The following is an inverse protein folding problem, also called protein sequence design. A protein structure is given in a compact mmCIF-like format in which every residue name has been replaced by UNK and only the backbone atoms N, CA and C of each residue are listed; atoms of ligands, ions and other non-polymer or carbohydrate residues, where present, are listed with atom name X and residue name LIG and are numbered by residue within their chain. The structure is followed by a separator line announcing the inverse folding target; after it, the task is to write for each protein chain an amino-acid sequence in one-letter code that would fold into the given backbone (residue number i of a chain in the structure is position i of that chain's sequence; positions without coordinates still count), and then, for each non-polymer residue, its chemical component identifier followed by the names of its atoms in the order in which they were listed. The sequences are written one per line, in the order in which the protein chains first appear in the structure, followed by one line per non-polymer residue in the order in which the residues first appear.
data_IF_644161153040
#
_entry.id   IF_644161153040
#
_cell.length_a   1.000
_cell.length_b   1.000
_cell.length_c   1.000
_cell.angle_alpha   90.00
_cell.angle_beta   90.00
_cell.angle_gamma   90.00
#
_symmetry.space_group_name_H-M   'P 1'
#
loop_
_entity.id
_entity.type
_entity.pdbx_description
1 polymer ?
#
# COMPACT_ATOMS: atom_id res chain seq x y z
N UNK A 1 5.90 -27.89 30.49
CA UNK A 1 5.06 -27.54 28.91
C UNK A 1 5.44 -26.13 29.07
N UNK A 2 6.13 -24.89 28.39
CA UNK A 2 5.57 -23.61 28.48
C UNK A 2 4.33 -23.26 28.28
N UNK A 3 3.70 -22.52 28.70
CA UNK A 3 2.79 -21.63 28.85
C UNK A 3 2.80 -20.92 27.43
N UNK A 4 1.37 -21.08 27.17
CA UNK A 4 1.30 -20.49 26.03
C UNK A 4 1.51 -18.83 26.38
N UNK A 5 1.73 -18.21 25.28
CA UNK A 5 1.74 -16.81 25.24
C UNK A 5 0.28 -16.09 24.83
N UNK A 6 -0.13 -15.21 25.60
CA UNK A 6 -1.38 -14.57 25.36
C UNK A 6 -1.38 -13.60 23.81
N UNK A 7 -2.93 -13.65 23.37
CA UNK A 7 -2.73 -12.95 21.77
C UNK A 7 -1.74 -11.37 22.02
N UNK A 8 -1.99 -10.94 22.97
CA UNK A 8 -1.89 -9.68 22.68
C UNK A 8 0.01 -9.55 23.04
N UNK A 9 0.58 -10.63 23.45
CA UNK A 9 2.18 -10.77 23.63
C UNK A 9 2.31 -11.14 22.11
N UNK A 10 1.75 -12.16 21.08
CA UNK A 10 2.01 -12.58 19.92
C UNK A 10 1.71 -11.34 18.88
N UNK A 11 0.71 -10.40 18.56
CA UNK A 11 0.54 -9.46 18.45
C UNK A 11 1.43 -8.39 18.25
N UNK A 12 2.24 -8.20 19.70
CA UNK A 12 3.27 -7.12 19.87
C UNK A 12 4.94 -7.52 19.26
N UNK A 13 5.18 -9.00 19.24
CA UNK A 13 6.02 -9.30 18.52
C UNK A 13 5.89 -9.36 17.32
N UNK A 14 4.64 -9.13 16.32
CA UNK A 14 4.41 -9.40 15.20
C UNK A 14 4.16 -8.05 14.72
N UNK A 15 4.09 -6.70 15.41
CA UNK A 15 4.04 -5.73 15.05
C UNK A 15 5.36 -5.14 15.46
N UNK A 16 6.29 -5.51 16.18
CA UNK A 16 7.98 -5.44 16.09
C UNK A 16 8.76 -5.49 14.64
N UNK A 17 8.29 -6.80 14.49
CA UNK A 17 8.43 -7.59 13.34
C UNK A 17 7.87 -6.99 12.34
N UNK A 18 7.36 -6.28 11.94
CA UNK A 18 6.39 -5.21 11.01
C UNK A 18 7.20 -4.33 10.88
N UNK A 19 7.64 -3.50 11.63
CA UNK A 19 8.07 -2.42 11.96
C UNK A 19 9.86 -2.83 11.92
N UNK A 20 10.40 -3.26 11.64
CA UNK A 20 12.04 -3.92 11.39
C UNK A 20 12.33 -3.30 10.29
N UNK A 21 12.94 -2.63 10.11
CA UNK A 21 14.17 -2.17 9.11
C UNK A 21 15.43 -2.74 9.30
N UNK A 22 15.78 -4.26 8.95
CA UNK A 22 16.99 -4.09 8.97
C UNK A 22 17.95 -3.55 7.63
N UNK A 23 18.67 -3.00 8.47
CA UNK A 23 19.94 -2.14 6.89
C UNK A 23 20.46 -3.27 6.02
N UNK A 24 20.84 -3.66 6.56
CA UNK A 24 21.42 -5.36 5.26
C UNK A 24 20.41 -6.17 5.00
N UNK A 25 19.19 -5.82 5.08
CA UNK A 25 17.96 -6.82 4.66
C UNK A 25 16.77 -5.24 4.69
N UNK A 26 16.48 -4.77 3.57
CA UNK A 26 15.63 -4.10 3.83
C UNK A 26 14.20 -4.85 3.06
N UNK A 27 13.20 -4.34 3.79
CA UNK A 27 11.63 -5.36 3.61
C UNK A 27 11.64 -6.54 4.19
N UNK A 28 12.30 -7.20 5.57
CA UNK A 28 12.47 -8.48 5.87
C UNK A 28 11.50 -8.13 6.44
N UNK A 29 10.49 -7.70 6.45
CA UNK A 29 8.48 -7.10 6.87
C UNK A 29 7.77 -8.22 6.14
N UNK A 30 8.37 -8.22 4.64
CA UNK A 30 7.66 -9.07 3.56
C UNK A 30 7.61 -10.53 3.76
N UNK A 31 9.25 -11.18 4.23
CA UNK A 31 9.11 -12.25 4.52
C UNK A 31 8.79 -12.45 5.66
N UNK A 32 8.73 -11.89 6.69
CA UNK A 32 7.79 -12.28 7.66
C UNK A 32 6.78 -12.36 7.83
N UNK A 33 5.81 -12.13 6.89
CA UNK A 33 4.21 -11.90 6.79
C UNK A 33 4.04 -12.87 6.14
N UNK A 34 4.91 -13.69 5.12
CA UNK A 34 4.45 -14.89 4.42
C UNK A 34 4.73 -15.90 5.22
N UNK A 35 5.75 -15.89 5.61
CA UNK A 35 6.24 -16.99 7.04
C UNK A 35 5.49 -17.26 7.99
N UNK A 36 4.92 -15.93 8.87
CA UNK A 36 4.13 -16.21 9.73
C UNK A 36 2.52 -16.83 8.87
N UNK A 37 2.10 -16.44 8.49
CA UNK A 37 0.43 -16.24 7.44
C UNK A 37 0.73 -18.61 7.45
N UNK A 38 1.74 -19.28 7.67
CA UNK A 38 1.74 -20.29 7.01
C UNK A 38 2.12 -21.54 8.06
N UNK A 39 2.11 -20.65 9.25
CA UNK A 39 2.04 -21.59 10.75
C UNK A 39 0.78 -21.69 10.85
N UNK A 40 -0.04 -21.35 11.44
CA UNK A 40 -1.25 -21.67 11.73
C UNK A 40 -2.44 -20.59 11.55
N UNK A 41 -3.76 -20.95 11.23
CA UNK A 41 -4.91 -19.99 11.35
C UNK A 41 -4.71 -18.84 12.29
N UNK A 42 -4.19 -19.02 13.88
CA UNK A 42 -3.77 -18.10 14.58
C UNK A 42 -3.38 -17.00 13.97
N UNK A 43 -1.93 -17.46 13.65
CA UNK A 43 -1.32 -16.99 13.03
C UNK A 43 -1.18 -15.72 11.46
N UNK A 44 -2.12 -16.71 10.68
CA UNK A 44 -3.08 -15.77 9.67
C UNK A 44 -3.82 -14.62 10.20
N UNK A 45 -4.60 -15.05 11.09
CA UNK A 45 -5.58 -13.74 11.60
C UNK A 45 -4.88 -12.37 12.09
N UNK A 46 -4.00 -13.10 13.24
CA UNK A 46 -3.18 -12.18 13.86
C UNK A 46 -2.11 -11.21 12.63
N UNK A 47 -1.61 -12.12 11.93
CA UNK A 47 -0.46 -11.06 11.16
C UNK A 47 -1.07 -10.10 9.99
N UNK A 48 -2.41 -10.42 9.33
CA UNK A 48 -2.73 -9.79 8.56
C UNK A 48 -3.35 -8.48 9.43
N UNK A 49 -4.29 -8.35 10.88
CA UNK A 49 -4.39 -7.84 11.61
C UNK A 49 -3.89 -6.87 11.73
N UNK A 50 -2.34 -7.35 12.66
CA UNK A 50 -1.39 -6.69 13.17
C UNK A 50 -1.00 -5.48 11.91
N UNK A 51 -0.33 -6.15 10.86
CA UNK A 51 0.37 -5.48 9.87
C UNK A 51 -0.85 -4.28 9.51
N UNK A 52 -1.66 -4.21 9.23
CA UNK A 52 -2.68 -3.53 8.84
C UNK A 52 -2.82 -2.38 10.30
N UNK A 53 -3.36 -2.67 11.52
CA UNK A 53 -2.98 -1.55 12.34
C UNK A 53 -1.50 -0.88 12.58
N UNK A 54 -0.50 -1.80 12.08
CA UNK A 54 0.83 -1.41 12.11
C UNK A 54 0.82 0.00 11.29
N UNK A 55 1.17 -0.42 9.83
CA UNK A 55 0.86 0.31 8.67
C UNK A 55 0.21 1.57 8.78
N UNK A 56 -1.00 1.41 9.01
CA UNK A 56 -2.08 2.54 9.53
C UNK A 56 -1.70 3.53 10.57
N UNK A 57 -1.18 3.01 11.69
CA UNK A 57 -0.74 3.93 12.81
C UNK A 57 0.81 5.11 12.11
N UNK A 58 1.18 4.68 11.03
CA UNK A 58 2.01 5.12 10.82
C UNK A 58 1.64 6.00 9.16
N UNK A 59 0.44 6.53 8.90
CA UNK A 59 -0.27 7.44 7.90
C UNK A 59 0.85 8.10 6.86
N UNK A 60 1.92 8.69 6.82
CA UNK A 60 2.68 8.88 6.01
C UNK A 60 3.34 7.82 5.38
N UNK A 61 3.63 6.71 5.42
CA UNK A 61 3.74 5.33 4.75
C UNK A 61 3.13 4.63 4.33
N UNK A 62 1.89 5.01 3.94
CA UNK A 62 0.92 4.03 3.25
C UNK A 62 0.15 5.52 2.60
N UNK A 63 0.23 5.47 1.36
CA UNK A 63 -0.04 5.87 0.51
C UNK A 63 -0.72 5.37 -1.14
N UNK A 64 -1.81 6.23 -1.61
CA UNK A 64 -2.28 5.63 -2.55
C UNK A 64 -1.90 6.36 -3.48
N UNK A 65 -1.37 6.52 -4.73
CA UNK A 65 -1.65 7.40 -5.63
C UNK A 65 -2.17 6.84 -7.04
N UNK A 66 -2.49 7.19 -7.71
CA UNK A 66 -3.37 7.02 -8.97
C UNK A 66 -2.22 7.60 -9.59
N UNK A 67 -1.53 6.53 -10.86
CA UNK A 67 -1.00 7.33 -12.13
C UNK A 67 -1.64 6.95 -13.37
N UNK A 68 -2.50 8.01 -13.81
CA UNK A 68 -3.10 8.07 -15.01
C UNK A 68 -2.08 8.63 -16.43
N UNK A 69 -1.43 7.68 -16.19
CA UNK A 69 -0.63 7.89 -17.59
C UNK A 69 -1.95 8.15 -18.29
N UNK A 70 -1.77 9.48 -19.67
CA UNK A 70 -1.93 9.32 -20.93
C UNK A 70 -0.86 8.84 -21.39
N UNK A 71 -0.72 7.92 -21.92
CA UNK A 71 0.33 7.44 -22.92
C UNK A 71 0.21 8.10 -24.41
N UNK A 72 0.99 9.25 -24.65
CA UNK A 72 1.43 10.12 -25.07
C UNK A 72 2.81 10.14 -25.50
N UNK A 73 3.03 9.29 -26.56
CA UNK A 73 4.38 8.63 -26.93
C UNK A 73 4.75 10.03 -27.44
N UNK A 74 6.16 11.11 -26.93
CA UNK A 74 6.58 12.34 -27.28
C UNK A 74 5.97 13.34 -26.37
N UNK A 75 7.00 13.85 -25.53
CA UNK A 75 7.05 14.78 -24.52
C UNK A 75 5.95 15.28 -24.07
N UNK A 76 6.37 15.40 -22.86
CA UNK A 76 5.83 15.95 -21.85
C UNK A 76 4.34 15.64 -21.14
N UNK A 77 4.30 14.54 -20.21
CA UNK A 77 3.21 13.42 -19.74
C UNK A 77 2.39 14.26 -18.31
N UNK A 78 1.66 14.52 -18.62
CA UNK A 78 0.54 15.66 -17.37
C UNK A 78 0.11 13.93 -16.84
N UNK A 79 0.71 13.73 -15.85
CA UNK A 79 0.57 12.68 -14.69
C UNK A 79 -0.38 13.65 -13.81
N UNK A 80 -1.71 13.14 -13.72
CA UNK A 80 -2.76 12.93 -12.84
C UNK A 80 -2.41 12.09 -11.80
N UNK A 81 -1.99 13.00 -10.59
CA UNK A 81 -1.38 11.52 -9.30
C UNK A 81 -2.72 12.18 -8.06
N UNK A 82 -3.36 11.22 -7.96
CA UNK A 82 -4.08 11.41 -6.89
C UNK A 82 -3.60 10.59 -5.50
N UNK A 83 -3.29 11.39 -5.13
CA UNK A 83 -2.54 11.54 -3.44
C UNK A 83 -3.61 11.17 -2.47
N UNK A 84 -4.06 9.98 -2.19
CA UNK A 84 -5.21 9.20 -1.00
C UNK A 84 -4.35 9.32 0.03
N UNK A 85 -4.76 9.65 1.42
CA UNK A 85 -4.31 8.79 2.81
C UNK A 85 -5.16 8.38 3.46
N UNK A 86 -4.69 7.39 4.61
CA UNK A 86 -5.86 6.47 4.76
C UNK A 86 -5.97 7.41 6.22
N UNK A 87 -7.84 7.13 6.40
CA UNK A 87 -8.56 7.95 7.06
C UNK A 87 -9.18 7.52 8.36
N UNK A 88 -9.78 5.91 8.10
CA UNK A 88 -10.66 4.98 8.87
C UNK A 88 -10.45 3.79 8.27
N UNK A 89 -10.83 2.81 9.34
CA UNK A 89 -11.77 1.23 8.69
C UNK A 89 -12.90 1.75 8.63
N UNK A 90 -13.23 1.10 7.23
CA UNK A 90 -14.86 0.60 7.55
C UNK A 90 -15.79 0.70 8.63
N UNK A 91 -16.78 1.27 9.38
CA UNK A 91 -17.17 0.70 10.59
C UNK A 91 -18.25 -0.51 10.39
N UNK A 92 -19.14 -0.44 9.08
CA UNK A 92 -19.72 -1.64 8.87
C UNK A 92 -18.67 -3.10 8.26
N UNK A 93 -17.73 -2.81 7.78
CA UNK A 93 -17.02 -3.75 7.25
C UNK A 93 -15.24 -3.64 7.99
N UNK A 94 -14.99 -4.56 8.23
CA UNK A 94 -13.84 -4.63 9.54
C UNK A 94 -12.49 -4.63 8.04
N UNK A 95 -13.18 -5.46 7.17
CA UNK A 95 -12.02 -5.88 6.12
C UNK A 95 -11.63 -4.29 5.11
N UNK A 96 -12.42 -3.84 5.06
CA UNK A 96 -12.40 -2.18 4.47
C UNK A 96 -11.91 -1.32 4.86
N UNK A 97 -11.00 -0.56 4.01
CA UNK A 97 -9.94 0.67 4.55
C UNK A 97 -10.75 1.50 4.38
N UNK A 98 -10.72 3.35 4.59
CA UNK A 98 -11.35 4.31 3.71
C UNK A 98 -9.83 4.96 3.50
N UNK A 99 -9.80 5.58 2.23
CA UNK A 99 -8.87 6.63 2.19
C UNK A 99 -9.64 8.07 1.68
N UNK A 100 -8.94 9.21 2.24
CA UNK A 100 -9.49 10.70 1.73
C UNK A 100 -8.59 11.09 0.96
N UNK A 101 -8.80 11.86 0.03
CA UNK A 101 -7.82 13.40 -0.41
C UNK A 101 -6.96 13.89 0.56
N UNK A 102 -5.86 14.04 0.04
CA UNK A 102 -4.98 14.75 1.03
C UNK A 102 -5.61 16.35 1.02
N UNK A 103 -5.89 16.60 2.25
CA UNK A 103 -6.27 17.91 2.97
C UNK A 103 -5.31 19.00 2.14
N UNK A 104 -4.10 18.71 1.88
CA UNK A 104 -3.32 19.83 1.15
C UNK A 104 -3.39 19.96 -0.70
N UNK A 105 -4.57 19.08 -0.77
CA UNK A 105 -4.71 19.81 -2.47
C UNK A 105 -6.46 20.39 -1.76
N UNK A 106 -6.52 20.24 -0.99
CA UNK A 106 -8.41 21.50 -0.21
C UNK A 106 -8.22 23.20 -0.85
N UNK A 107 -7.61 23.52 -1.68
CA UNK A 107 -7.40 25.09 -1.77
C UNK A 107 -8.95 25.72 -2.57
N UNK A 108 -9.73 24.93 -2.61
CA UNK A 108 -11.16 25.49 -3.17
C UNK A 108 -12.12 25.45 -4.10
N UNK A 109 -13.22 25.47 -5.01
CA UNK A 109 -14.16 24.74 -5.63
C UNK A 109 -13.69 24.52 -6.75
N UNK A 110 -12.14 25.43 -7.54
CA UNK A 110 -12.15 24.76 -8.53
C UNK A 110 -11.25 23.50 -8.32
N UNK A 111 -10.53 23.03 -7.85
CA UNK A 111 -9.83 21.90 -6.96
C UNK A 111 -10.68 21.09 -6.82
N UNK A 112 -11.79 21.28 -6.64
CA UNK A 112 -13.04 20.22 -6.24
C UNK A 112 -13.36 19.21 -7.48
N UNK A 113 -13.79 20.67 -8.30
CA UNK A 113 -14.38 20.54 -9.93
C UNK A 113 -13.48 19.58 -10.62
N UNK A 114 -11.83 19.85 -10.39
CA UNK A 114 -10.47 19.44 -11.26
C UNK A 114 -10.91 17.90 -10.90
N UNK A 115 -10.66 17.78 -9.42
CA UNK A 115 -10.66 16.19 -8.96
C UNK A 115 -12.11 15.41 -9.19
N UNK A 116 -13.00 15.71 -8.95
CA UNK A 116 -14.31 15.02 -9.18
C UNK A 116 -14.33 14.88 -11.21
N UNK A 117 -14.18 15.48 -11.87
CA UNK A 117 -13.85 15.35 -13.16
C UNK A 117 -12.61 14.74 -13.40
N UNK A 118 -11.43 14.39 -12.54
CA UNK A 118 -10.47 12.99 -12.71
C UNK A 118 -11.21 11.61 -11.89
N UNK A 119 -11.50 11.79 -11.28
CA UNK A 119 -12.50 10.29 -10.75
C UNK A 119 -13.49 10.21 -11.19
N UNK A 120 -14.54 10.72 -11.97
CA UNK A 120 -15.30 10.80 -12.85
C UNK A 120 -15.02 9.48 -14.11
N UNK A 121 -13.79 10.73 -14.89
CA UNK A 121 -13.10 9.99 -16.11
C UNK A 121 -12.32 8.95 -15.47
N UNK A 122 -12.18 8.54 -14.48
CA UNK A 122 -11.61 7.33 -13.63
C UNK A 122 -12.09 6.10 -14.03
N UNK A 123 -13.25 6.66 -13.30
CA UNK A 123 -14.64 5.36 -13.08
C UNK A 123 -14.90 5.04 -14.34
N UNK A 124 -14.93 6.14 -15.62
CA UNK A 124 -15.19 5.55 -17.02
C UNK A 124 -14.37 4.48 -17.47
N UNK A 125 -13.20 4.08 -17.03
CA UNK A 125 -12.27 3.00 -17.74
C UNK A 125 -11.33 2.90 -16.47
N UNK A 126 -11.95 1.88 -15.48
CA UNK A 126 -11.09 1.00 -14.39
C UNK A 126 -10.23 0.17 -15.07
N UNK A 127 -10.16 -0.44 -16.04
CA UNK A 127 -8.97 -1.42 -16.88
C UNK A 127 -7.69 -0.91 -17.14
N UNK A 128 -7.95 0.56 -17.49
CA UNK A 128 -6.53 1.29 -17.63
C UNK A 128 -5.95 2.45 -16.89
N UNK A 129 -6.40 2.08 -15.79
CA UNK A 129 -5.51 2.60 -13.98
C UNK A 129 -4.89 1.78 -13.58
N UNK A 130 -3.38 1.81 -13.39
CA UNK A 130 -2.58 1.74 -12.75
C UNK A 130 -2.48 2.21 -11.07
N UNK A 131 -3.16 1.92 -10.43
CA UNK A 131 -3.11 1.98 -8.98
C UNK A 131 -1.17 2.04 -8.01
N UNK A 132 -0.82 3.03 -8.19
CA UNK A 132 0.34 2.60 -7.02
C UNK A 132 0.42 2.82 -5.75
N UNK A 133 -0.02 2.10 -5.30
CA UNK A 133 0.32 1.94 -3.72
C UNK A 133 1.70 1.60 -3.20
N UNK A 134 2.27 2.60 -2.42
CA UNK A 134 2.66 2.90 -1.59
C UNK A 134 3.01 2.34 0.18
N UNK A 135 4.12 1.38 0.18
CA UNK A 135 3.51 0.71 1.56
C UNK A 135 5.14 0.93 1.96
N UNK A 136 5.37 1.48 3.13
CA UNK A 136 7.51 1.97 3.74
C UNK A 136 8.37 1.80 2.70
N UNK A 137 8.22 2.56 1.75
CA UNK A 137 8.68 2.77 0.48
C UNK A 137 8.92 1.77 -0.52
N UNK A 138 8.32 0.76 -0.43
CA UNK A 138 7.94 0.21 -1.84
C UNK A 138 6.66 0.31 -2.41
N UNK A 139 6.78 0.53 -3.91
CA UNK A 139 5.43 1.49 -4.39
C UNK A 139 5.03 -0.18 -5.74
N UNK A 140 3.99 -0.31 -6.16
CA UNK A 140 3.78 -1.25 -6.74
C UNK A 140 2.33 -1.37 -6.94
N UNK A 141 2.12 -1.30 -9.00
CA UNK A 141 0.49 -1.09 -9.64
C UNK A 141 -0.36 -2.48 -9.31
N UNK A 142 -0.89 -2.57 -7.83
CA UNK A 142 -1.50 -3.54 -7.63
C UNK A 142 -3.09 -3.17 -7.73
N UNK A 143 -3.82 -4.21 -7.82
CA UNK A 143 -5.46 -4.35 -8.11
C UNK A 143 -6.09 -4.40 -6.38
N UNK A 144 -6.93 -3.38 -6.28
CA UNK A 144 -7.48 -2.74 -5.24
C UNK A 144 -8.63 -3.61 -4.98
N UNK A 145 -8.77 -4.97 -4.17
CA UNK A 145 -9.81 -5.99 -4.88
C UNK A 145 -10.93 -5.00 -3.71
N UNK A 146 -12.49 -5.55 -4.15
CA UNK A 146 -13.71 -5.04 -3.97
C UNK A 146 -13.63 -2.99 -3.92
N UNK A 147 -12.67 -2.70 -4.63
CA UNK A 147 -12.41 -1.25 -4.70
C UNK A 147 -13.92 -0.09 -4.83
N UNK A 148 -13.98 0.58 -4.52
CA UNK A 148 -15.54 1.64 -3.88
C UNK A 148 -14.82 3.28 -4.25
N UNK A 149 -16.20 4.29 -4.77
CA UNK A 149 -15.50 5.61 -4.60
C UNK A 149 -16.82 6.31 -4.12
N UNK A 150 -16.44 7.12 -3.07
CA UNK A 150 -17.38 8.28 -2.62
C UNK A 150 -16.76 9.52 -3.38
N UNK A 151 -17.42 10.03 -4.24
CA UNK A 151 -16.83 11.16 -5.24
C UNK A 151 -17.44 12.21 -4.47
N UNK A 152 -18.24 12.80 -3.29
CA UNK A 152 -18.87 13.59 -2.58
C UNK A 152 -18.09 13.70 -1.26
N UNK A 153 -17.85 12.78 -0.48
CA UNK A 153 -16.77 12.30 0.38
C UNK A 153 -15.44 12.46 0.19
N UNK A 154 -15.15 12.18 -1.07
CA UNK A 154 -13.47 12.24 -1.55
C UNK A 154 -13.01 10.84 -1.29
N UNK A 155 -13.82 9.66 -1.01
CA UNK A 155 -12.97 8.84 -0.44
C UNK A 155 -13.08 7.70 -1.32
N UNK A 156 -12.00 6.73 -1.04
CA UNK A 156 -11.86 5.63 -2.12
C UNK A 156 -12.07 4.40 -0.68
N UNK A 157 -12.62 3.07 -1.29
CA UNK A 157 -12.27 2.01 -0.13
C UNK A 157 -12.31 1.06 -0.73
N UNK A 158 -11.63 0.02 0.01
CA UNK A 158 -10.89 -1.34 -0.72
C UNK A 158 -10.97 -2.43 0.56
N UNK A 159 -10.72 -3.82 -0.10
CA UNK A 159 -10.64 -5.16 1.06
C UNK A 159 -9.31 -5.20 1.46
N UNK A 160 -8.46 -4.26 2.50
CA UNK A 160 -7.61 -4.38 2.91
C UNK A 160 -6.22 -6.05 2.78
N UNK A 161 -6.83 -6.70 3.54
CA UNK A 161 -6.11 -7.90 3.82
C UNK A 161 -5.49 -8.96 2.66
N UNK A 162 -6.41 -8.94 1.23
CA UNK A 162 -6.31 -9.28 -0.22
C UNK A 162 -5.53 -8.30 -0.86
N UNK A 163 -5.85 -6.75 -0.89
CA UNK A 163 -4.76 -6.07 -1.51
C UNK A 163 -3.19 -6.48 -1.35
N UNK A 164 -3.75 -6.13 0.59
CA UNK A 164 -2.03 -6.40 1.22
C UNK A 164 -1.13 -7.35 0.82
N UNK A 165 -1.86 -8.72 0.67
CA UNK A 165 -1.50 -9.82 0.45
C UNK A 165 -0.90 -9.88 -1.23
N UNK A 166 -1.65 -9.67 -2.03
CA UNK A 166 -1.15 -9.25 -3.38
C UNK A 166 0.08 -8.34 -3.34
N UNK A 167 0.09 -7.12 -2.81
CA UNK A 167 1.19 -6.47 -2.79
C UNK A 167 2.28 -6.96 -2.03
N UNK A 168 2.43 -7.95 -1.03
CA UNK A 168 3.35 -8.60 -0.78
C UNK A 168 4.24 -9.57 -1.72
N UNK A 169 3.15 -10.80 -1.84
CA UNK A 169 3.83 -11.26 -3.37
C UNK A 169 4.37 -10.78 -4.47
N UNK A 170 3.75 -9.82 -5.15
CA UNK A 170 4.41 -8.82 -5.83
C UNK A 170 5.91 -8.11 -5.50
N UNK A 171 6.20 -7.85 -4.29
CA UNK A 171 7.06 -7.10 -3.70
C UNK A 171 8.59 -8.24 -3.77
N UNK A 172 7.98 -9.46 -3.43
CA UNK A 172 8.84 -10.64 -3.38
C UNK A 172 9.50 -11.05 -4.76
N UNK A 173 7.99 -11.21 -5.80
CA UNK A 173 8.60 -11.88 -6.87
C UNK A 173 9.25 -10.54 -7.72
N UNK A 174 9.36 -9.45 -7.64
CA UNK A 174 10.14 -7.86 -8.28
C UNK A 174 11.91 -8.30 -7.36
N UNK A 175 11.73 -8.66 -6.46
CA UNK A 175 12.92 -8.53 -5.59
C UNK A 175 13.74 -9.62 -6.07
N UNK A 176 13.18 -10.78 -6.23
CA UNK A 176 13.40 -12.01 -7.20
C UNK A 176 14.01 -11.45 -8.34
N UNK A 177 13.36 -11.05 -8.82
CA UNK A 177 13.79 -10.87 -10.60
C UNK A 177 14.92 -9.67 -10.31
N UNK A 178 15.20 -8.58 -9.27
CA UNK A 178 15.83 -7.84 -9.69
C UNK A 178 17.13 -8.78 -9.46
N UNK A 179 17.20 -9.27 -8.19
CA UNK A 179 18.61 -10.23 -7.84
C UNK A 179 18.94 -10.77 -8.89
N UNK A 180 18.17 -11.72 -10.04
CA UNK A 180 18.06 -12.56 -10.97
C UNK A 180 19.44 -11.84 -12.61
N UNK A 181 18.36 -10.32 -12.52
CA UNK A 181 19.38 -9.82 -13.13
C UNK A 181 20.43 -9.15 -13.20
N UNK A 182 20.88 -8.97 -11.87
CA UNK A 182 22.34 -8.87 -11.26
C UNK A 182 22.06 -7.42 -11.20
N UNK A 183 21.18 -6.50 -11.14
CA UNK A 183 20.68 -5.20 -11.16
C UNK A 183 21.16 -4.47 -9.73
N UNK A 184 21.86 -5.16 -8.90
CA UNK A 184 22.04 -5.20 -7.56
C UNK A 184 23.77 -4.78 -7.90
N UNK A 185 24.29 -3.55 -8.59
CA UNK A 185 25.41 -2.73 -8.46
C UNK A 185 25.69 -2.24 -7.07
N UNK A 186 26.60 -2.04 -6.79
CA UNK A 186 27.18 -2.19 -5.34
C UNK A 186 27.11 -0.70 -4.91
N UNK A 187 25.53 -0.16 -4.50
CA UNK A 187 25.60 1.09 -4.18
C UNK A 187 24.94 0.61 -2.62
N UNK A 188 25.21 1.39 -1.61
CA UNK A 188 24.58 1.36 -0.19
C UNK A 188 23.17 1.18 -0.44
N UNK A 189 22.50 0.26 0.39
CA UNK A 189 21.06 -0.11 0.66
C UNK A 189 20.45 0.97 0.61
N UNK A 190 20.71 2.12 1.19
CA UNK A 190 19.99 3.28 1.11
C UNK A 190 19.75 4.10 0.36
N UNK A 191 20.70 4.01 -0.90
CA UNK A 191 20.20 4.88 -1.86
C UNK A 191 19.42 4.59 -3.29
N UNK A 192 18.93 3.25 -3.46
CA UNK A 192 18.29 2.44 -4.11
C UNK A 192 16.57 2.71 -3.90
N UNK A 193 15.95 3.40 -3.18
CA UNK A 193 14.92 3.04 -3.09
C UNK A 193 14.23 4.62 -2.99
N UNK A 194 15.48 5.85 -2.97
CA UNK A 194 15.10 7.38 -3.10
C UNK A 194 15.31 7.38 -4.78
N UNK A 195 15.20 6.22 -5.98
CA UNK A 195 15.37 6.87 -7.29
C UNK A 195 13.75 6.16 -7.81
N UNK A 196 13.27 5.89 -7.14
CA UNK A 196 12.05 5.30 -8.04
C UNK A 196 10.73 6.12 -7.48
N UNK A 197 11.49 7.91 -6.99
CA UNK A 197 10.10 8.74 -6.83
C UNK A 197 10.15 9.56 -7.99
#
# INVERSE_FOLDING_TARGET
MLPALPTEIWQKIIQIAALTSDPDRPNSWLHTYLTLRQVSNFFRANTARTYLDTFLAYRDRCIIDSLSAKLEILAVTNHTVLEMRFHSRDPNDEARVIFKASTELNDGPAMYEEWKAKMEAFAEKPDLTLYIISIYGCSLDIQLPGLRYDLEEREMSFEWEDMLHQFILQCVEVSRRMLAIGAFEEKRPGDLWASCC
#
